data_IF_133771780907
#
_entry.id   IF_133771780907
#
_cell.length_a   1.000
_cell.length_b   1.000
_cell.length_c   1.000
_cell.angle_alpha   90.00
_cell.angle_beta   90.00
_cell.angle_gamma   90.00
#
_symmetry.space_group_name_H-M   'P 1'
#
loop_
_entity.id
_entity.type
_entity.pdbx_description
1 polymer ?
#
# COMPACT_ATOMS: atom_id res chain seq x y z
N UNK A 1 -45.61 19.61 -61.87
CA UNK A 1 -45.29 18.17 -61.28
C UNK A 1 -43.39 17.96 -60.61
N UNK A 2 -43.07 19.19 -60.06
CA UNK A 2 -41.62 19.10 -59.64
C UNK A 2 -42.00 19.36 -58.29
N UNK A 3 -42.92 20.20 -57.44
CA UNK A 3 -42.75 20.81 -56.44
C UNK A 3 -42.92 19.87 -55.02
N UNK A 4 -43.46 18.66 -55.21
CA UNK A 4 -43.51 18.02 -54.13
C UNK A 4 -42.20 17.40 -53.35
N UNK A 5 -41.45 16.92 -54.66
CA UNK A 5 -39.65 15.71 -54.35
C UNK A 5 -39.07 16.26 -52.87
N UNK A 6 -38.68 18.12 -53.10
CA UNK A 6 -37.91 18.59 -51.90
C UNK A 6 -38.81 19.19 -50.68
N UNK A 7 -39.47 18.80 -50.62
CA UNK A 7 -40.26 18.58 -48.77
C UNK A 7 -40.06 17.69 -48.19
N UNK A 8 -39.79 16.68 -49.08
CA UNK A 8 -40.02 14.89 -48.43
C UNK A 8 -38.71 14.65 -47.94
N UNK A 9 -37.03 15.67 -48.23
CA UNK A 9 -36.13 15.60 -48.20
C UNK A 9 -35.63 16.31 -46.98
N UNK A 10 -36.55 17.64 -46.30
CA UNK A 10 -36.07 18.31 -45.59
C UNK A 10 -36.74 18.05 -44.12
N UNK A 11 -37.71 17.30 -44.24
CA UNK A 11 -38.39 16.53 -42.88
C UNK A 11 -37.69 15.25 -42.32
N UNK A 12 -36.60 14.63 -43.27
CA UNK A 12 -35.67 13.19 -42.67
C UNK A 12 -34.39 13.77 -42.28
N UNK A 13 -34.18 15.23 -42.31
CA UNK A 13 -32.91 15.89 -41.92
C UNK A 13 -33.15 16.45 -40.44
N UNK A 14 -34.28 16.40 -39.64
CA UNK A 14 -34.67 17.50 -38.56
C UNK A 14 -35.08 15.81 -37.71
N UNK A 15 -34.89 14.72 -37.73
CA UNK A 15 -35.26 13.74 -37.32
C UNK A 15 -33.40 13.35 -36.22
N UNK A 16 -32.34 14.14 -36.98
CA UNK A 16 -31.15 13.63 -35.69
C UNK A 16 -31.78 14.30 -34.36
N UNK A 17 -32.62 14.12 -33.91
CA UNK A 17 -33.21 14.25 -31.96
C UNK A 17 -31.79 13.79 -31.89
N UNK A 18 -31.13 14.56 -31.07
CA UNK A 18 -29.84 14.77 -30.10
C UNK A 18 -30.41 13.73 -28.96
N UNK A 19 -30.30 12.91 -29.06
CA UNK A 19 -29.77 11.91 -27.98
C UNK A 19 -28.91 12.25 -27.06
N UNK A 20 -29.16 13.44 -26.15
CA UNK A 20 -28.52 13.32 -25.31
C UNK A 20 -28.25 12.80 -24.44
N UNK A 21 -27.14 11.77 -24.22
CA UNK A 21 -27.12 10.90 -23.14
C UNK A 21 -26.93 11.68 -21.96
N UNK A 22 -28.06 12.35 -21.14
CA UNK A 22 -28.39 12.23 -19.74
C UNK A 22 -28.42 11.10 -19.53
N UNK A 23 -26.87 11.02 -19.45
CA UNK A 23 -26.14 9.59 -18.51
C UNK A 23 -26.83 10.62 -17.13
N UNK A 24 -27.53 9.44 -16.58
CA UNK A 24 -28.07 9.85 -14.69
C UNK A 24 -26.77 10.56 -14.31
N UNK A 25 -26.67 11.44 -13.85
CA UNK A 25 -25.88 12.53 -13.29
C UNK A 25 -25.45 11.85 -11.68
N UNK A 26 -26.20 11.36 -11.06
CA UNK A 26 -26.51 10.41 -10.08
C UNK A 26 -25.40 9.30 -10.11
N UNK A 27 -24.86 8.45 -10.91
CA UNK A 27 -24.29 7.52 -11.30
C UNK A 27 -22.80 8.08 -11.47
N UNK A 28 -22.54 9.18 -11.54
CA UNK A 28 -21.22 9.97 -11.69
C UNK A 28 -20.71 10.72 -10.47
N UNK A 29 -21.92 10.37 -9.12
CA UNK A 29 -21.36 11.08 -7.85
C UNK A 29 -20.49 10.23 -7.02
N UNK A 30 -20.14 9.04 -7.82
CA UNK A 30 -19.57 8.00 -6.68
C UNK A 30 -18.79 6.79 -8.04
N UNK A 31 -17.74 7.19 -8.57
CA UNK A 31 -17.26 6.45 -9.86
C UNK A 31 -16.78 4.99 -8.80
N UNK A 32 -16.08 5.04 -7.90
CA UNK A 32 -16.24 3.98 -6.78
C UNK A 32 -17.24 2.70 -7.03
N UNK A 33 -18.16 2.90 -6.81
CA UNK A 33 -19.43 1.92 -7.08
C UNK A 33 -19.02 1.27 -8.43
N UNK A 34 -18.96 1.81 -9.34
CA UNK A 34 -19.24 1.27 -10.95
C UNK A 34 -17.65 0.83 -11.47
N UNK A 35 -16.56 1.13 -10.43
CA UNK A 35 -15.31 0.06 -11.05
C UNK A 35 -15.24 -1.33 -10.66
N UNK A 36 -14.87 -2.14 -11.22
CA UNK A 36 -13.89 -3.07 -10.79
C UNK A 36 -12.99 -3.78 -10.65
N UNK A 37 -12.41 -4.20 -10.09
CA UNK A 37 -12.83 -4.08 -8.88
C UNK A 37 -12.17 -3.35 -7.31
N UNK A 38 -14.11 -3.73 -6.80
CA UNK A 38 -14.03 -2.34 -5.59
C UNK A 38 -12.74 -3.00 -4.69
N UNK A 39 -12.94 -1.61 -3.94
CA UNK A 39 -12.08 -1.71 -2.90
C UNK A 39 -12.08 -2.95 -1.64
N UNK A 40 -13.27 -3.74 -1.53
CA UNK A 40 -13.95 -4.67 -0.72
C UNK A 40 -13.72 -6.17 -1.22
N UNK A 41 -13.90 -6.12 -2.52
CA UNK A 41 -13.36 -6.99 -3.70
C UNK A 41 -11.78 -7.12 -3.51
N UNK A 42 -11.11 -6.30 -3.51
CA UNK A 42 -9.18 -6.35 -3.37
C UNK A 42 -9.33 -6.77 -1.93
N UNK A 43 -10.14 -6.42 -1.05
CA UNK A 43 -9.64 -6.97 0.25
C UNK A 43 -10.05 -8.41 0.30
N UNK A 44 -11.09 -8.80 -0.28
CA UNK A 44 -11.34 -10.18 -0.05
C UNK A 44 -9.74 -10.87 -0.76
N UNK A 45 -9.35 -10.37 -1.99
CA UNK A 45 -8.15 -10.85 -2.88
C UNK A 45 -7.11 -11.11 -1.91
N UNK A 46 -7.28 -9.87 -1.55
CA UNK A 46 -5.90 -9.97 -0.29
C UNK A 46 -5.86 -11.14 1.11
N UNK A 47 -7.26 -10.68 1.29
CA UNK A 47 -7.36 -11.64 2.47
C UNK A 47 -7.61 -13.34 2.57
N UNK A 48 -7.98 -13.44 1.22
CA UNK A 48 -7.25 -15.06 0.22
C UNK A 48 -5.90 -15.30 0.41
N UNK A 49 -5.05 -14.58 -0.33
CA UNK A 49 -3.54 -14.40 -0.39
C UNK A 49 -3.31 -14.10 1.06
N UNK A 50 -3.43 -13.77 2.25
CA UNK A 50 -3.02 -13.66 3.38
C UNK A 50 -2.69 -14.75 3.95
N UNK A 51 -3.11 -15.62 3.63
CA UNK A 51 -2.67 -16.93 4.73
C UNK A 51 -1.15 -17.94 3.97
N UNK A 52 -1.44 -17.25 2.53
CA UNK A 52 0.06 -18.17 1.67
C UNK A 52 1.62 -17.25 2.34
N UNK A 53 1.02 -16.03 1.91
CA UNK A 53 2.32 -14.95 2.72
C UNK A 53 2.47 -14.89 3.91
N UNK A 54 2.59 -15.69 5.10
CA UNK A 54 2.21 -15.35 6.25
C UNK A 54 3.90 -14.85 7.23
N UNK A 55 4.59 -15.86 6.05
CA UNK A 55 5.96 -15.73 6.53
C UNK A 55 6.70 -15.13 5.64
N UNK A 56 6.24 -14.34 4.71
CA UNK A 56 6.84 -13.83 3.75
C UNK A 56 7.20 -12.31 4.00
N UNK A 57 5.96 -12.37 4.56
CA UNK A 57 5.04 -10.96 4.93
C UNK A 57 6.55 -10.14 5.86
N UNK A 58 6.76 -10.70 6.85
CA UNK A 58 7.83 -9.88 7.72
C UNK A 58 9.31 -10.30 7.97
N UNK A 59 9.53 -10.56 6.71
CA UNK A 59 11.01 -10.99 6.31
C UNK A 59 12.05 -10.32 6.32
N UNK A 60 11.99 -8.42 5.96
CA UNK A 60 12.59 -7.75 6.00
C UNK A 60 13.30 -7.76 7.58
N UNK A 61 12.08 -7.26 8.48
CA UNK A 61 12.39 -7.13 10.02
C UNK A 61 12.96 -8.53 10.47
N UNK A 62 12.81 -9.76 10.02
CA UNK A 62 13.50 -11.48 10.37
C UNK A 62 15.00 -11.07 10.21
N UNK A 63 15.28 -10.71 9.26
CA UNK A 63 16.29 -10.70 8.17
C UNK A 63 17.16 -10.14 9.86
N UNK A 64 17.19 -8.40 9.77
CA UNK A 64 17.72 -7.91 10.54
C UNK A 64 17.46 -8.16 12.09
N UNK A 65 16.49 -8.91 12.41
CA UNK A 65 16.74 -9.09 14.03
C UNK A 65 17.64 -10.43 14.40
N UNK A 66 17.71 -11.31 13.15
CA UNK A 66 18.54 -12.68 12.76
C UNK A 66 19.80 -12.21 12.91
N UNK A 67 20.26 -11.38 12.40
CA UNK A 67 21.75 -10.79 12.01
C UNK A 67 22.16 -9.96 13.45
N UNK A 68 21.39 -9.31 14.01
CA UNK A 68 21.71 -8.65 15.24
C UNK A 68 21.63 -9.77 16.44
N UNK A 69 20.66 -10.65 16.43
CA UNK A 69 20.52 -12.01 17.30
C UNK A 69 22.14 -12.40 17.31
N UNK A 70 22.65 -12.93 16.28
CA UNK A 70 23.73 -13.61 15.69
C UNK A 70 25.15 -13.19 15.96
N UNK A 71 24.72 -11.47 15.28
CA UNK A 71 26.03 -10.88 16.15
C UNK A 71 26.32 -10.58 17.53
N UNK A 72 25.11 -10.25 18.72
CA UNK A 72 24.81 -10.60 19.73
C UNK A 72 25.61 -12.25 20.71
N UNK A 73 25.50 -12.71 20.05
CA UNK A 73 25.70 -14.21 20.12
C UNK A 73 27.08 -14.36 19.80
N UNK A 74 27.38 -14.00 19.13
CA UNK A 74 29.09 -13.95 18.81
C UNK A 74 29.60 -13.04 19.81
N UNK A 75 29.14 -12.34 20.17
CA UNK A 75 30.00 -11.17 21.49
C UNK A 75 29.77 -11.53 22.67
N UNK A 76 28.77 -12.48 22.99
CA UNK A 76 28.99 -12.95 24.38
C UNK A 76 29.94 -14.18 24.81
N UNK A 77 30.60 -14.62 23.64
CA UNK A 77 31.74 -15.52 23.51
C UNK A 77 32.95 -15.00 23.50
N UNK A 78 32.90 -14.40 22.84
CA UNK A 78 33.98 -12.96 22.58
C UNK A 78 33.91 -11.70 22.83
N UNK A 79 33.55 -11.46 24.15
CA UNK A 79 33.82 -10.12 25.28
C UNK A 79 34.97 -9.49 25.54
N UNK A 80 35.07 -7.89 25.12
CA UNK A 80 35.89 -7.21 25.50
C UNK A 80 36.34 -7.04 27.18
N UNK A 81 36.92 -7.75 28.07
CA UNK A 81 36.60 -7.47 29.55
C UNK A 81 37.17 -5.86 29.59
N UNK A 82 37.41 -5.28 29.16
CA UNK A 82 38.13 -3.32 29.22
C UNK A 82 36.56 -2.99 28.56
N UNK A 83 36.07 -3.20 28.13
CA UNK A 83 35.14 -2.44 27.45
C UNK A 83 33.13 -2.38 27.77
N UNK A 84 33.04 -3.70 28.19
CA UNK A 84 32.01 -4.87 28.47
C UNK A 84 32.60 -5.81 29.27
N UNK A 85 32.89 -5.93 30.70
CA UNK A 85 33.31 -6.24 31.77
C UNK A 85 31.85 -7.69 31.94
N UNK A 86 30.79 -6.90 31.54
CA UNK A 86 29.59 -7.97 31.86
C UNK A 86 28.87 -8.50 30.80
N UNK A 87 29.67 -8.25 29.53
CA UNK A 87 29.03 -9.05 28.19
C UNK A 87 27.94 -8.59 27.90
N UNK A 88 27.79 -7.31 28.23
CA UNK A 88 26.12 -6.52 27.95
C UNK A 88 25.65 -6.21 27.03
N UNK A 89 26.58 -5.92 25.90
CA UNK A 89 26.52 -5.96 25.04
C UNK A 89 26.11 -6.94 23.96
N UNK A 90 26.45 -7.95 24.36
CA UNK A 90 25.96 -9.31 23.62
C UNK A 90 24.69 -9.46 23.94
N UNK A 91 24.64 -9.67 25.39
CA UNK A 91 22.94 -9.85 25.95
C UNK A 91 22.09 -8.69 25.72
N UNK A 92 22.28 -7.18 25.11
CA UNK A 92 21.76 -6.68 24.27
C UNK A 92 21.42 -7.06 22.64
N UNK A 93 22.21 -7.35 21.93
CA UNK A 93 22.30 -8.22 20.90
C UNK A 93 21.38 -9.17 20.72
N UNK A 94 21.03 -10.58 21.72
CA UNK A 94 20.58 -11.43 21.69
C UNK A 94 19.00 -11.24 21.80
N UNK A 95 18.56 -9.98 22.79
CA UNK A 95 17.48 -9.61 23.57
C UNK A 95 16.43 -9.28 22.30
N UNK A 96 17.48 -8.26 21.65
CA UNK A 96 16.79 -7.30 20.78
C UNK A 96 16.26 -8.12 19.43
N UNK A 97 17.48 -8.80 18.63
CA UNK A 97 17.43 -9.81 17.68
C UNK A 97 15.89 -10.97 17.94
N UNK A 98 16.01 -11.35 19.63
CA UNK A 98 15.24 -12.32 19.80
C UNK A 98 13.69 -12.53 20.04
N UNK A 99 13.77 -11.08 20.48
CA UNK A 99 12.11 -9.86 20.65
C UNK A 99 11.50 -9.68 19.41
N UNK A 100 12.30 -9.26 18.40
CA UNK A 100 11.89 -9.10 17.27
C UNK A 100 11.85 -10.18 16.13
N UNK A 101 12.59 -11.84 16.76
CA UNK A 101 11.96 -12.96 15.79
C UNK A 101 11.06 -13.35 16.42
N UNK A 102 10.63 -13.57 17.78
CA UNK A 102 9.43 -14.17 18.55
C UNK A 102 7.87 -12.82 18.22
N UNK A 103 8.23 -11.80 17.91
CA UNK A 103 7.25 -10.89 17.80
C UNK A 103 7.18 -10.77 16.09
N UNK A 104 7.47 -10.90 15.39
CA UNK A 104 7.52 -11.30 13.95
C UNK A 104 7.01 -12.29 14.20
N UNK A 105 7.47 -14.02 14.14
CA UNK A 105 6.79 -14.81 14.25
C UNK A 105 4.66 -14.99 14.83
N UNK A 106 4.82 -14.32 16.21
CA UNK A 106 3.63 -14.24 16.63
C UNK A 106 3.02 -13.07 15.70
N UNK A 107 3.04 -12.17 15.13
CA UNK A 107 2.61 -11.34 14.43
C UNK A 107 1.59 -11.95 13.28
N UNK A 108 2.96 -12.99 12.42
CA UNK A 108 2.77 -14.30 11.31
C UNK A 108 1.40 -15.06 11.69
N UNK A 109 1.35 -15.58 12.75
CA UNK A 109 0.62 -16.47 13.51
C UNK A 109 -0.60 -15.77 13.34
N UNK A 110 -0.94 -15.30 14.27
CA UNK A 110 -2.09 -14.10 15.38
C UNK A 110 -2.66 -12.63 14.57
N UNK A 111 -2.14 -12.16 13.22
CA UNK A 111 -2.38 -10.89 13.49
C UNK A 111 -2.77 -11.28 11.17
N UNK A 112 -4.15 -11.43 11.46
CA UNK A 112 -4.91 -11.42 10.06
C UNK A 112 -5.69 -10.29 9.32
N UNK A 113 -4.97 -9.26 9.28
CA UNK A 113 -5.88 -8.00 9.34
C UNK A 113 -6.57 -7.64 8.25
N UNK A 114 -6.67 -8.85 6.75
CA UNK A 114 -7.27 -8.34 5.50
C UNK A 114 -8.32 -9.86 5.96
N UNK A 115 -8.15 -10.93 6.75
CA UNK A 115 -9.29 -11.59 7.04
C UNK A 115 -10.47 -11.08 7.85
N UNK A 116 -9.93 -10.43 9.32
CA UNK A 116 -10.38 -9.98 10.01
C UNK A 116 -11.49 -8.35 9.54
N UNK A 117 -11.06 -7.78 8.75
CA UNK A 117 -11.90 -6.59 8.29
C UNK A 117 -12.54 -7.04 7.42
N UNK A 118 -12.30 -8.10 6.29
CA UNK A 118 -13.09 -8.63 5.37
C UNK A 118 -14.84 -9.18 6.07
N UNK A 119 -14.01 -10.23 7.61
CA UNK A 119 -15.28 -10.46 7.92
C UNK A 119 -16.35 -9.27 8.51
N UNK A 120 -15.72 -8.55 9.20
CA UNK A 120 -16.72 -7.14 9.73
C UNK A 120 -17.08 -6.32 8.54
N UNK A 121 -16.71 -6.41 7.18
CA UNK A 121 -16.95 -5.28 6.10
C UNK A 121 -18.25 -6.08 5.44
N UNK A 122 -18.25 -7.55 5.10
CA UNK A 122 -19.36 -8.36 4.77
C UNK A 122 -20.50 -8.93 5.52
N UNK A 123 -20.21 -8.56 7.06
CA UNK A 123 -21.48 -8.56 7.82
C UNK A 123 -22.32 -7.15 7.70
N UNK A 124 -21.67 -5.86 6.85
CA UNK A 124 -22.55 -4.56 6.58
C UNK A 124 -23.68 -4.99 6.21
N UNK A 125 -24.61 -3.74 5.90
CA UNK A 125 -25.73 -3.50 5.23
C UNK A 125 -25.12 -3.32 3.48
N UNK A 126 -25.83 -3.69 3.01
CA UNK A 126 -25.08 -2.80 0.89
C UNK A 126 -26.37 -2.94 0.18
N UNK A 127 -27.64 -2.68 0.95
CA UNK A 127 -29.32 -2.22 0.03
C UNK A 127 -28.95 -0.72 -0.85
N UNK A 128 -28.24 0.13 0.25
CA UNK A 128 -28.24 1.76 -0.06
C UNK A 128 -27.32 1.90 -0.75
N UNK A 129 -27.18 2.87 -1.64
CA UNK A 129 -25.56 3.63 -2.06
C UNK A 129 -25.15 3.79 -0.85
N UNK A 130 -25.77 4.98 -0.16
CA UNK A 130 -24.54 5.23 1.12
C UNK A 130 -23.98 4.03 1.99
N UNK A 131 -24.54 2.74 2.22
CA UNK A 131 -24.27 1.76 2.65
C UNK A 131 -22.91 1.31 2.07
N UNK A 132 -23.20 0.46 0.41
CA UNK A 132 -22.30 0.64 -0.22
C UNK A 132 -20.72 1.43 0.02
N UNK A 133 -20.97 2.64 -0.41
CA UNK A 133 -19.84 3.93 0.01
C UNK A 133 -19.59 3.42 1.50
N UNK A 134 -19.95 3.12 2.32
CA UNK A 134 -19.62 2.84 3.35
C UNK A 134 -18.60 2.35 3.85
N UNK A 135 -19.31 0.72 3.32
CA UNK A 135 -18.32 -0.28 3.13
C UNK A 135 -17.37 -0.49 2.16
N UNK A 136 -17.16 0.65 1.07
CA UNK A 136 -15.86 0.66 0.49
C UNK A 136 -15.20 1.71 1.10
N UNK A 137 -15.29 2.65 1.63
CA UNK A 137 -14.34 3.65 2.49
C UNK A 137 -13.98 2.34 3.84
N UNK A 138 -14.79 1.97 4.36
CA UNK A 138 -13.95 0.88 5.64
C UNK A 138 -13.01 0.12 4.68
N UNK A 139 -13.07 -0.64 3.53
CA UNK A 139 -11.99 -1.37 3.24
C UNK A 139 -11.15 -0.62 3.14
N UNK A 140 -11.31 0.64 2.31
CA UNK A 140 -9.81 1.43 1.70
C UNK A 140 -9.04 1.76 3.54
N UNK A 141 -10.18 2.15 4.52
CA UNK A 141 -9.06 2.62 6.05
C UNK A 141 -8.20 1.15 6.30
N UNK A 142 -9.22 -0.12 6.37
CA UNK A 142 -8.42 -1.44 6.19
C UNK A 142 -6.57 -1.32 5.77
N UNK A 143 -6.34 -1.13 4.79
CA UNK A 143 -5.79 -0.97 4.07
C UNK A 143 -4.53 -0.16 4.84
N UNK A 144 -4.96 1.21 4.69
CA UNK A 144 -4.32 2.72 5.67
C UNK A 144 -3.85 2.18 7.18
N UNK A 145 -5.02 1.64 7.65
CA UNK A 145 -4.60 1.00 9.48
C UNK A 145 -3.78 0.45 9.18
N UNK A 146 -3.26 -0.84 8.24
CA UNK A 146 -2.42 -1.95 8.18
C UNK A 146 -1.25 -1.53 7.71
N UNK A 147 -0.93 -0.68 6.39
CA UNK A 147 -0.26 0.03 6.07
C UNK A 147 0.77 0.93 7.23
N UNK A 148 0.18 1.53 8.14
CA UNK A 148 0.47 2.43 9.19
C UNK A 148 1.05 1.66 9.82
N UNK A 149 0.70 0.85 10.34
CA UNK A 149 1.15 -0.32 11.56
C UNK A 149 2.31 -1.44 11.10
N UNK A 150 2.48 -1.32 9.58
CA UNK A 150 3.57 -1.57 8.78
C UNK A 150 5.13 -0.88 9.49
N UNK A 151 4.31 0.12 8.75
CA UNK A 151 5.35 1.62 8.85
C UNK A 151 6.28 1.78 10.02
N UNK A 152 5.51 1.90 11.05
CA UNK A 152 5.74 1.82 12.43
C UNK A 152 6.49 0.58 13.36
N UNK A 153 6.09 -0.35 12.65
CA UNK A 153 7.33 -1.84 12.80
C UNK A 153 8.84 -1.12 12.09
N UNK A 154 8.54 -1.07 10.83
CA UNK A 154 9.11 -1.21 9.57
C UNK A 154 10.71 -0.17 10.54
N UNK A 155 9.98 0.99 10.93
CA UNK A 155 11.34 2.50 11.40
C UNK A 155 11.58 1.71 12.71
N UNK A 156 10.82 1.17 13.89
CA UNK A 156 10.48 0.84 15.30
C UNK A 156 12.07 -0.09 15.30
N UNK A 157 11.81 -1.12 14.72
CA UNK A 157 12.86 -2.46 14.06
C UNK A 157 14.30 -2.05 13.37
N UNK A 158 14.19 -0.50 12.26
CA UNK A 158 14.97 -0.36 11.85
C UNK A 158 16.00 0.01 12.93
N UNK A 159 15.24 1.02 14.24
CA UNK A 159 16.48 2.10 14.95
C UNK A 159 16.72 1.10 15.95
N UNK A 160 15.69 0.33 16.91
CA UNK A 160 16.45 -0.63 17.52
C UNK A 160 17.35 -1.71 17.14
N UNK A 161 17.36 -2.29 15.97
CA UNK A 161 18.19 -3.37 15.40
C UNK A 161 19.31 -2.83 14.96
N UNK A 162 19.48 -1.65 13.95
CA UNK A 162 20.59 -0.63 13.99
C UNK A 162 21.54 0.11 14.84
N UNK A 163 20.72 0.32 16.24
CA UNK A 163 21.02 1.32 17.69
C UNK A 163 21.78 -0.13 18.37
N UNK A 164 21.37 -0.99 18.20
CA UNK A 164 21.80 -2.21 18.84
C UNK A 164 23.21 -2.71 18.04
N UNK A 165 23.29 -2.87 16.48
CA UNK A 165 24.33 -3.13 16.07
C UNK A 165 25.33 -2.24 16.15
N UNK A 166 24.88 -0.90 16.20
CA UNK A 166 26.41 0.38 16.49
C UNK A 166 26.63 -0.41 18.27
N UNK A 167 25.57 -0.47 18.92
CA UNK A 167 26.06 -0.56 20.28
C UNK A 167 27.10 -2.04 20.75
N UNK A 168 27.17 -3.02 19.86
CA UNK A 168 27.81 -3.84 19.41
C UNK A 168 29.27 -3.92 18.76
N UNK A 169 29.58 -3.04 17.99
CA UNK A 169 30.60 -2.57 17.26
C UNK A 169 31.26 -1.85 18.57
N UNK A 170 30.95 -1.26 18.77
CA UNK A 170 31.68 -0.08 19.54
C UNK A 170 32.72 -0.59 20.98
N UNK A 171 31.65 -1.98 21.40
CA UNK A 171 32.45 -2.73 22.52
C UNK A 171 32.66 -3.80 22.05
N UNK A 172 32.92 -4.52 20.68
CA UNK A 172 33.69 -5.56 20.39
C UNK A 172 35.33 -5.72 20.99
N UNK A 173 35.84 -6.64 20.70
CA UNK A 173 36.81 -6.82 20.77
C UNK A 173 37.67 -6.88 19.52
N UNK A 174 38.87 -5.95 19.12
CA UNK A 174 39.07 -5.81 17.45
C UNK A 174 39.98 -7.31 16.65
N UNK A 175 40.05 -7.93 17.31
CA UNK A 175 40.41 -8.76 16.50
C UNK A 175 39.69 -10.46 16.64
N UNK A 176 38.59 -10.21 16.70
CA UNK A 176 37.67 -11.45 16.58
C UNK A 176 36.65 -11.37 15.62
N UNK A 177 35.76 -12.62 15.28
CA UNK A 177 35.16 -12.84 14.21
C UNK A 177 33.45 -11.91 14.58
N UNK A 178 33.34 -11.21 15.78
CA UNK A 178 32.08 -10.61 15.91
C UNK A 178 32.27 -9.37 15.31
N UNK A 179 33.60 -9.09 15.17
CA UNK A 179 33.96 -7.71 14.26
C UNK A 179 32.77 -7.42 12.64
N UNK A 180 33.43 -8.99 12.13
CA UNK A 180 32.56 -8.65 10.83
C UNK A 180 31.24 -9.21 10.59
N UNK A 181 30.62 -9.94 11.97
CA UNK A 181 29.26 -9.80 12.44
C UNK A 181 28.61 -8.53 12.82
N UNK A 182 29.17 -8.04 13.49
CA UNK A 182 28.72 -6.86 13.88
C UNK A 182 28.40 -5.89 12.96
N UNK A 183 29.31 -5.68 11.90
CA UNK A 183 29.29 -5.12 10.44
C UNK A 183 28.11 -5.27 9.87
N UNK A 184 27.82 -6.81 9.25
CA UNK A 184 26.72 -7.33 8.82
C UNK A 184 25.48 -6.86 9.42
N UNK A 185 25.55 -6.99 10.84
CA UNK A 185 24.53 -6.76 11.52
C UNK A 185 24.04 -5.38 11.36
N UNK A 186 25.02 -4.19 11.16
CA UNK A 186 24.63 -2.96 10.90
C UNK A 186 23.46 -2.65 9.36
N UNK A 187 24.32 -3.54 8.64
CA UNK A 187 24.18 -3.42 7.01
C UNK A 187 22.67 -3.73 7.16
N UNK A 188 22.35 -4.88 7.68
CA UNK A 188 21.24 -6.10 7.48
C UNK A 188 20.19 -5.18 8.66
N UNK A 189 20.46 -4.27 9.35
CA UNK A 189 19.50 -3.41 9.93
C UNK A 189 18.59 -2.61 8.57
N UNK A 190 19.41 -2.12 7.94
CA UNK A 190 18.37 -1.39 7.10
C UNK A 190 17.77 -2.26 6.12
N UNK A 191 18.03 -3.45 6.30
CA UNK A 191 16.28 -4.58 5.40
C UNK A 191 15.32 -3.76 5.26
N UNK A 192 15.00 -3.69 6.32
CA UNK A 192 13.01 -3.31 6.65
C UNK A 192 13.18 -1.76 5.45
N UNK A 193 13.89 -0.81 5.63
CA UNK A 193 14.14 0.35 4.68
C UNK A 193 14.07 -0.03 2.93
N UNK A 194 15.45 -0.38 3.34
CA UNK A 194 15.38 -1.00 1.67
C UNK A 194 14.07 -2.05 0.93
N UNK A 195 13.68 -3.30 1.73
CA UNK A 195 12.90 -4.25 0.98
C UNK A 195 11.27 -3.61 1.94
N UNK A 196 10.84 -2.98 0.73
CA UNK A 196 8.99 -2.55 1.03
C UNK A 196 8.37 -4.04 2.04
N UNK A 197 7.52 -3.49 3.06
CA UNK A 197 6.98 -4.41 3.46
C UNK A 197 5.80 -4.69 2.68
N UNK A 198 5.17 -6.00 2.38
CA UNK A 198 3.84 -6.44 1.46
C UNK A 198 2.58 -5.37 2.18
N UNK A 199 1.98 -5.56 3.09
CA UNK A 199 1.42 -4.00 3.46
C UNK A 199 1.03 -3.09 3.16
N UNK A 200 2.74 -2.44 3.33
CA UNK A 200 2.70 -0.99 2.01
C UNK A 200 2.80 -1.09 0.87
N UNK A 201 2.90 -1.74 0.45
CA UNK A 201 3.15 -1.87 -0.84
C UNK A 201 1.66 -2.19 -1.41
N UNK A 202 0.40 -3.32 -1.11
CA UNK A 202 -0.41 -3.35 -1.17
C UNK A 202 -1.50 -2.06 -1.12
N UNK A 203 -1.37 -1.22 -0.07
CA UNK A 203 -1.97 0.01 0.23
C UNK A 203 -1.42 0.93 -0.83
N UNK A 204 0.29 0.95 -1.50
CA UNK A 204 0.33 2.26 -2.40
C UNK A 204 -0.44 1.48 -3.93
N UNK A 205 -0.65 0.18 -4.47
CA UNK A 205 -1.48 -0.56 -5.40
C UNK A 205 -2.87 0.40 -5.47
N UNK A 206 -3.20 0.03 -3.70
CA UNK A 206 -4.79 0.86 -3.76
C UNK A 206 -5.09 2.04 -3.98
N UNK A 207 -4.14 2.86 -3.38
CA UNK A 207 -3.51 4.41 -4.07
C UNK A 207 -3.76 4.57 -5.44
N UNK A 208 -2.59 3.73 -6.03
CA UNK A 208 -2.51 3.90 -7.76
C UNK A 208 -3.92 3.67 -8.44
N UNK A 209 -4.34 2.69 -7.67
CA UNK A 209 -6.01 2.32 -8.56
C UNK A 209 -6.88 3.56 -7.92
N UNK A 210 -6.77 4.20 -6.64
CA UNK A 210 -7.89 5.27 -6.62
C UNK A 210 -7.49 6.47 -7.40
N UNK A 211 -6.11 6.69 -7.51
CA UNK A 211 -5.87 7.70 -8.79
C UNK A 211 -6.37 7.38 -9.93
N UNK A 212 -5.97 6.13 -10.55
CA UNK A 212 -6.75 5.96 -11.53
C UNK A 212 -8.56 6.27 -11.91
N UNK A 213 -9.38 6.11 -10.90
CA UNK A 213 -10.76 6.58 -10.48
C UNK A 213 -11.01 7.81 -10.79
N UNK A 214 -10.18 8.03 -9.80
CA UNK A 214 -10.31 10.05 -9.40
C UNK A 214 -9.38 10.66 -9.86
N UNK A 215 -8.50 10.24 -11.36
CA UNK A 215 -7.88 10.98 -12.16
C UNK A 215 -8.52 12.70 -12.79
N UNK A 216 -8.04 13.08 -13.34
CA UNK A 216 -8.80 13.72 -14.39
C UNK A 216 -8.83 13.21 -15.78
N UNK A 217 -10.15 13.03 -16.16
CA UNK A 217 -10.47 12.51 -17.63
C UNK A 217 -9.53 13.85 -18.61
N UNK A 218 -8.54 13.22 -19.18
CA UNK A 218 -7.96 14.91 -20.10
C UNK A 218 -8.32 14.46 -21.61
N UNK A 219 -8.94 15.13 -22.40
CA UNK A 219 -9.92 14.93 -23.55
C UNK A 219 -9.34 15.80 -24.35
N UNK A 220 -8.93 15.93 -25.79
CA UNK A 220 -8.98 17.09 -26.85
C UNK A 220 -10.18 16.95 -27.11
N UNK A 221 -10.69 17.77 -27.34
CA UNK A 221 -12.18 18.47 -27.90
C UNK A 221 -11.82 19.31 -28.96
N UNK A 222 -12.30 19.40 -29.75
CA UNK A 222 -12.50 20.71 -31.17
C UNK A 222 -14.14 21.77 -30.45
N UNK A 223 -13.50 22.50 -30.56
CA UNK A 223 -14.71 24.22 -30.31
C UNK A 223 -14.86 24.65 -31.40
N UNK A 224 -15.83 24.80 -31.86
CA UNK A 224 -15.77 26.10 -32.97
C UNK A 224 -15.39 27.55 -32.03
N UNK A 225 -14.67 27.98 -32.20
CA UNK A 225 -14.47 29.50 -31.84
C UNK A 225 -16.07 30.76 -32.80
N UNK A 226 -16.65 31.34 -31.49
CA UNK A 226 -17.57 31.34 -31.95
C UNK A 226 -17.71 33.32 -32.89
N UNK A 227 -16.55 33.71 -32.77
CA UNK A 227 -16.00 34.42 -33.30
C UNK A 227 -15.39 34.90 -34.83
N UNK A 228 -14.16 33.51 -34.80
CA UNK A 228 -13.68 33.02 -36.22
C UNK A 228 -14.38 32.26 -36.62
N UNK A 229 -14.90 31.24 -36.05
CA UNK A 229 -15.34 30.04 -36.62
C UNK A 229 -14.88 29.35 -37.00
N UNK A 230 -13.21 29.37 -36.35
CA UNK A 230 -12.23 28.08 -36.89
C UNK A 230 -12.50 27.30 -35.60
N UNK A 231 -12.23 25.87 -36.28
CA UNK A 231 -12.25 25.12 -35.59
C UNK A 231 -10.95 24.79 -34.64
N UNK A 232 -10.51 25.14 -33.62
CA UNK A 232 -9.52 24.79 -32.92
C UNK A 232 -9.27 23.66 -31.51
N UNK A 233 -8.36 22.95 -31.78
CA UNK A 233 -8.02 21.50 -30.87
C UNK A 233 -8.25 22.59 -29.67
N UNK A 234 -8.76 22.09 -28.48
CA UNK A 234 -8.93 22.46 -26.98
C UNK A 234 -8.30 21.15 -26.33
N UNK A 235 -7.55 21.69 -25.25
CA UNK A 235 -7.17 20.62 -24.08
C UNK A 235 -8.07 20.71 -23.29
N UNK A 236 -8.88 19.78 -22.93
CA UNK A 236 -10.01 19.53 -21.55
C UNK A 236 -9.60 18.99 -20.85
N UNK A 237 -9.36 19.46 -19.30
CA UNK A 237 -9.40 19.08 -18.03
C UNK A 237 -10.62 18.41 -17.44
N UNK A 238 -10.74 17.42 -17.44
CA UNK A 238 -12.23 17.70 -16.58
C UNK A 238 -11.69 16.65 -14.97
N UNK A 239 -12.09 16.69 -13.73
CA UNK A 239 -12.46 16.36 -13.34
C UNK A 239 -13.36 15.40 -11.98
N UNK A 240 -13.61 14.79 -12.24
CA UNK A 240 -14.53 14.11 -11.53
C UNK A 240 -14.73 14.41 -9.95
N UNK A 241 -15.51 15.34 -9.48
CA UNK A 241 -15.35 15.61 -8.00
C UNK A 241 -16.40 15.43 -7.15
#
# INVERSE_FOLDING_TARGET
MKANFIIMHLVILTFTGGYSFAADSSSFEYPELLVTPRASDRLELEARKEAGSQWRRHFPIQISALSTLLAGYFQLSNNNPTKDPTAKSGLAGVAVGGVWLVTTLALSMAFTPYVSELHEIRTMPSKTQREQLSRERLAEESFERTARLATRLQWLSFLSNFGTSVYLTVNVKTETISVPADIVAIIFSFAPLVFQYSWKYIQQDQEEYKKKIYGPLTGISFWSDPVSHKIAPRFDVSFMF
#
